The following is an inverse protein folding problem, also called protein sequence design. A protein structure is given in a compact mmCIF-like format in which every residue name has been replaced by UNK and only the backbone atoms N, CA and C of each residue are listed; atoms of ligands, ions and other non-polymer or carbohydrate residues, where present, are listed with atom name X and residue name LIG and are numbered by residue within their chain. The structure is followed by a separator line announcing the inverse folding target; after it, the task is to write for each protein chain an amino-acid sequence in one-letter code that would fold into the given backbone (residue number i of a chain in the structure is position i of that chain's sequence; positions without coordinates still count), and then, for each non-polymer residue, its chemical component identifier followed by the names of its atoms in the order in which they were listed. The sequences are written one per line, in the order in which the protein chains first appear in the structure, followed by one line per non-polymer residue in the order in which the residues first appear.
data_IF_381865097235
#
_entry.id   IF_381865097235
#
_cell.length_a   1.000
_cell.length_b   1.000
_cell.length_c   1.000
_cell.angle_alpha   90.00
_cell.angle_beta   90.00
_cell.angle_gamma   90.00
#
_symmetry.space_group_name_H-M   'P 1'
#
loop_
_entity.id
_entity.type
_entity.pdbx_description
1 polymer ?
#
# COMPACT_ATOMS: atom_id res chain seq x y z
N UNK A 1 7.92 20.10 -20.38
CA UNK A 1 8.62 21.64 -20.21
C UNK A 1 10.02 20.62 -19.48
N UNK A 2 11.23 21.00 -19.92
CA UNK A 2 12.45 19.83 -19.16
C UNK A 2 12.91 21.10 -18.23
N UNK A 3 13.14 20.55 -16.78
CA UNK A 3 14.45 20.17 -16.50
C UNK A 3 14.24 19.18 -15.28
N UNK A 4 15.57 18.86 -15.29
CA UNK A 4 16.19 17.95 -14.12
C UNK A 4 17.39 18.56 -13.62
N UNK A 5 17.03 18.01 -12.08
CA UNK A 5 18.38 17.88 -11.26
C UNK A 5 17.92 17.09 -10.08
N UNK A 6 18.48 15.82 -9.84
CA UNK A 6 19.96 15.17 -9.43
C UNK A 6 20.05 16.49 -8.04
N UNK A 7 20.17 15.47 -6.92
CA UNK A 7 21.14 15.81 -6.14
C UNK A 7 21.04 14.31 -5.06
N UNK A 8 22.12 14.42 -5.08
CA UNK A 8 22.38 13.09 -4.37
C UNK A 8 22.15 13.06 -2.41
N UNK A 9 21.56 11.69 -2.13
CA UNK A 9 21.10 11.83 -0.97
C UNK A 9 22.61 11.21 0.07
N UNK A 10 22.93 12.85 1.13
CA UNK A 10 24.10 12.59 1.68
C UNK A 10 23.01 12.03 3.42
N UNK A 11 22.44 11.14 3.57
CA UNK A 11 21.96 11.34 4.96
C UNK A 11 23.04 9.57 5.30
N UNK A 12 24.00 10.42 6.52
CA UNK A 12 24.22 9.13 7.29
C UNK A 12 23.21 8.41 8.29
N UNK A 13 23.07 7.13 7.78
CA UNK A 13 22.76 6.00 8.15
C UNK A 13 23.31 6.40 9.73
N UNK A 14 22.40 6.70 11.04
CA UNK A 14 22.59 6.33 12.14
C UNK A 14 22.04 4.92 12.42
N UNK A 15 23.02 3.98 12.89
CA UNK A 15 22.81 2.37 12.94
C UNK A 15 21.55 2.27 14.29
N UNK A 16 20.68 2.16 13.95
CA UNK A 16 19.38 2.41 14.80
C UNK A 16 19.39 1.96 16.00
N UNK A 17 19.00 3.02 17.17
CA UNK A 17 18.48 2.35 17.55
C UNK A 17 16.90 1.96 17.89
N UNK A 18 16.84 0.49 18.87
CA UNK A 18 15.52 0.04 18.48
C UNK A 18 14.32 0.93 19.16
N UNK A 19 13.24 1.06 18.80
CA UNK A 19 12.19 1.85 18.90
C UNK A 19 11.94 0.48 20.19
N UNK A 20 11.39 0.89 21.92
CA UNK A 20 10.61 -0.14 22.14
C UNK A 20 9.51 -0.38 21.98
N UNK A 21 8.62 -1.19 22.45
CA UNK A 21 7.46 -2.10 22.32
C UNK A 21 6.14 -0.97 22.03
N UNK A 22 6.77 -0.31 23.24
CA UNK A 22 5.20 1.09 24.03
C UNK A 22 5.35 2.27 22.45
N UNK A 23 6.72 2.83 22.10
CA UNK A 23 6.90 3.92 21.24
C UNK A 23 6.52 2.99 20.32
N UNK A 24 6.48 1.97 19.61
CA UNK A 24 5.70 0.83 18.75
C UNK A 24 4.37 1.09 18.37
N UNK A 25 3.71 0.77 19.51
CA UNK A 25 2.42 0.73 19.98
C UNK A 25 1.81 1.89 19.73
N UNK A 26 2.37 3.15 20.50
CA UNK A 26 1.83 4.28 20.40
C UNK A 26 2.01 4.97 18.74
N UNK A 27 2.84 4.85 18.27
CA UNK A 27 3.38 5.27 16.76
C UNK A 27 2.46 4.91 16.22
N UNK A 28 1.66 3.34 15.62
CA UNK A 28 0.80 3.08 14.92
C UNK A 28 -0.68 3.28 15.29
N UNK A 29 -0.69 3.75 16.90
CA UNK A 29 -1.84 3.76 17.40
C UNK A 29 -2.70 2.51 17.55
N UNK A 30 -2.19 1.38 18.29
CA UNK A 30 -2.28 0.32 17.95
C UNK A 30 -3.76 0.12 19.16
N UNK A 31 -5.10 -0.14 19.07
CA UNK A 31 -5.79 -0.70 20.09
C UNK A 31 -5.61 -1.70 21.18
N UNK A 32 -5.53 -1.42 22.24
CA UNK A 32 -5.23 -2.80 23.17
C UNK A 32 -6.75 -3.66 23.12
N UNK A 33 -6.42 -4.84 22.85
CA UNK A 33 -7.54 -5.31 23.45
C UNK A 33 -7.80 -5.83 24.88
N UNK A 34 -9.19 -5.39 24.75
CA UNK A 34 -9.59 -6.10 26.23
C UNK A 34 -9.68 -7.66 25.80
N UNK A 35 -8.79 -8.21 26.75
CA UNK A 35 -9.26 -9.90 26.86
C UNK A 35 -10.24 -9.47 26.95
N UNK A 36 -11.20 -10.25 26.91
CA UNK A 36 -12.67 -10.91 27.02
C UNK A 36 -12.48 -12.20 25.71
N UNK A 37 -12.20 -13.32 26.57
CA UNK A 37 -12.07 -14.67 26.38
C UNK A 37 -13.53 -14.76 25.99
N UNK A 38 -14.30 -14.75 24.88
CA UNK A 38 -15.74 -15.19 24.77
C UNK A 38 -15.38 -16.28 23.47
N UNK A 39 -15.06 -17.63 24.30
CA UNK A 39 -14.90 -19.22 23.38
C UNK A 39 -16.25 -18.91 22.81
N UNK A 40 -16.12 -18.56 21.50
CA UNK A 40 -17.43 -19.33 20.58
C UNK A 40 -17.79 -20.91 20.62
N UNK A 41 -18.63 -21.23 20.88
CA UNK A 41 -18.77 -22.82 21.02
C UNK A 41 -19.48 -23.31 19.74
N UNK A 42 -19.02 -24.20 18.93
CA UNK A 42 -19.49 -24.97 17.63
C UNK A 42 -20.75 -25.22 17.83
N UNK A 43 -21.73 -24.54 17.13
CA UNK A 43 -23.18 -24.65 16.74
C UNK A 43 -23.01 -25.87 15.46
N UNK A 44 -23.16 -27.35 15.73
CA UNK A 44 -23.32 -28.33 14.79
C UNK A 44 -24.86 -28.20 14.25
N UNK A 45 -24.86 -27.94 13.00
CA UNK A 45 -26.08 -27.87 12.09
C UNK A 45 -26.15 -28.30 11.32
N UNK A 46 -27.23 -29.61 11.31
CA UNK A 46 -27.54 -30.76 10.34
C UNK A 46 -27.40 -30.78 9.23
N UNK A 47 -26.78 -31.88 8.03
CA UNK A 47 -26.90 -31.64 6.88
C UNK A 47 -28.56 -32.16 5.83
N UNK A 48 -28.85 -31.41 5.41
CA UNK A 48 -29.98 -32.11 4.48
C UNK A 48 -29.39 -32.32 3.07
N UNK A 49 -29.62 -32.99 2.50
CA UNK A 49 -28.61 -33.39 1.17
C UNK A 49 -29.26 -32.91 0.23
N UNK A 50 -28.38 -32.19 -0.84
CA UNK A 50 -28.34 -31.12 -2.18
C UNK A 50 -28.77 -31.94 -3.27
N UNK A 51 -29.77 -32.04 -4.10
CA UNK A 51 -29.52 -32.08 -5.16
C UNK A 51 -28.50 -31.94 -5.93
N UNK A 52 -28.25 -32.72 -7.11
CA UNK A 52 -27.16 -32.31 -8.20
C UNK A 52 -27.21 -31.69 -9.12
N UNK A 53 -26.91 -30.41 -9.58
CA UNK A 53 -27.00 -29.98 -10.68
C UNK A 53 -25.67 -30.18 -11.30
N UNK A 54 -25.89 -30.08 -13.01
CA UNK A 54 -24.60 -29.72 -13.44
C UNK A 54 -23.54 -28.98 -13.65
N UNK A 55 -22.46 -29.00 -13.58
CA UNK A 55 -21.30 -28.25 -13.46
C UNK A 55 -21.17 -27.93 -14.70
N UNK A 56 -21.52 -26.16 -14.60
CA UNK A 56 -21.28 -25.55 -15.26
C UNK A 56 -19.59 -24.82 -14.56
N UNK A 57 -18.77 -24.81 -14.75
CA UNK A 57 -17.56 -24.27 -14.03
C UNK A 57 -17.60 -23.04 -14.30
N UNK A 58 -18.30 -22.49 -14.09
CA UNK A 58 -18.25 -20.74 -13.64
C UNK A 58 -16.51 -20.42 -13.53
N UNK A 59 -15.81 -19.84 -14.31
CA UNK A 59 -14.48 -19.31 -14.00
C UNK A 59 -14.53 -18.95 -12.56
N UNK A 60 -13.81 -19.64 -11.43
CA UNK A 60 -13.79 -19.23 -10.13
C UNK A 60 -13.25 -17.32 -10.34
N UNK A 61 -14.30 -16.21 -10.42
CA UNK A 61 -13.66 -15.13 -9.93
C UNK A 61 -12.19 -15.28 -9.42
N UNK A 62 -11.21 -13.96 -9.60
CA UNK A 62 -9.99 -13.75 -8.93
C UNK A 62 -10.81 -12.96 -8.19
N UNK A 63 -10.63 -13.01 -6.66
CA UNK A 63 -10.93 -12.45 -5.56
C UNK A 63 -9.85 -12.05 -3.99
N UNK A 64 -9.55 -10.83 -3.85
CA UNK A 64 -8.69 -10.05 -3.49
C UNK A 64 -8.77 -11.29 -2.02
N UNK A 65 -7.32 -11.47 -1.83
CA UNK A 65 -7.15 -12.34 -0.29
C UNK A 65 -6.56 -11.03 0.64
N UNK A 66 -7.10 -11.69 1.88
CA UNK A 66 -6.46 -10.71 2.82
C UNK A 66 -4.85 -11.35 3.06
N UNK A 67 -4.30 -10.03 3.60
CA UNK A 67 -2.64 -10.59 4.29
C UNK A 67 -2.73 -11.81 5.43
N UNK A 68 -1.70 -12.64 5.30
CA UNK A 68 -1.43 -12.97 6.55
C UNK A 68 -0.18 -12.78 7.49
N UNK A 69 -0.64 -12.00 8.65
CA UNK A 69 0.57 -11.27 9.46
C UNK A 69 1.74 -13.07 10.24
N UNK A 70 2.66 -12.30 10.16
CA UNK A 70 3.64 -13.30 11.28
C UNK A 70 2.43 -13.86 12.79
N UNK A 71 2.83 -14.96 12.49
CA UNK A 71 2.08 -15.78 14.02
C UNK A 71 2.84 -15.20 14.89
N UNK A 72 4.00 -15.09 15.15
CA UNK A 72 4.83 -14.87 16.49
C UNK A 72 5.00 -12.91 16.32
N UNK A 73 4.27 -12.82 17.61
CA UNK A 73 4.06 -11.43 17.99
C UNK A 73 5.40 -10.32 17.72
N UNK A 74 6.36 -10.73 18.52
CA UNK A 74 7.73 -10.16 18.38
C UNK A 74 8.36 -10.14 17.00
N UNK A 75 7.85 -10.70 16.01
CA UNK A 75 8.29 -10.47 14.54
C UNK A 75 7.80 -10.04 14.11
N UNK A 76 5.57 -9.47 14.76
CA UNK A 76 5.27 -8.46 13.85
C UNK A 76 5.45 -6.78 14.01
N UNK A 77 6.28 -7.32 15.82
CA UNK A 77 6.48 -5.88 16.47
C UNK A 77 7.66 -5.62 15.87
N UNK A 78 8.96 -6.18 15.63
CA UNK A 78 10.14 -6.28 14.52
C UNK A 78 9.59 -5.42 13.19
N UNK A 79 8.79 -6.04 12.81
CA UNK A 79 8.10 -5.37 11.11
C UNK A 79 7.76 -3.94 11.29
N UNK A 80 6.76 -3.28 12.11
CA UNK A 80 6.59 -2.85 12.75
C UNK A 80 7.46 -1.69 13.09
N UNK A 81 8.51 -2.01 13.80
CA UNK A 81 9.64 -1.13 14.38
C UNK A 81 10.29 -0.85 13.09
N UNK A 82 10.52 -1.56 12.34
CA UNK A 82 10.84 -0.95 10.78
C UNK A 82 10.68 -0.08 10.22
N UNK A 83 9.86 0.11 9.35
CA UNK A 83 8.56 1.35 9.39
C UNK A 83 8.45 2.22 9.92
N UNK A 84 8.15 2.28 11.74
CA UNK A 84 8.27 3.36 12.54
C UNK A 84 9.86 4.20 12.19
N UNK A 85 11.20 3.35 11.99
CA UNK A 85 12.75 3.68 12.20
C UNK A 85 12.29 4.29 10.62
N UNK A 86 12.06 4.13 9.63
CA UNK A 86 12.14 4.25 8.63
C UNK A 86 11.50 6.24 8.33
N UNK A 87 10.16 5.62 8.85
CA UNK A 87 9.18 7.09 8.59
C UNK A 87 10.15 8.04 9.48
N UNK A 88 10.39 7.46 10.96
CA UNK A 88 10.87 8.71 11.78
C UNK A 88 12.21 9.60 10.81
N UNK A 89 13.15 8.48 10.10
CA UNK A 89 14.55 9.30 9.68
C UNK A 89 13.82 9.98 8.37
N UNK A 90 13.01 10.10 8.04
CA UNK A 90 12.32 11.24 7.12
C UNK A 90 11.84 11.89 7.36
N UNK A 91 11.26 11.78 8.88
CA UNK A 91 10.38 13.01 9.27
C UNK A 91 9.06 12.52 9.16
N UNK A 92 8.73 11.69 8.85
CA UNK A 92 6.84 11.32 8.02
C UNK A 92 6.27 10.56 8.95
N UNK A 93 5.06 11.73 9.29
CA UNK A 93 4.26 11.00 10.06
C UNK A 93 3.26 9.71 10.08
N UNK A 94 3.05 8.94 10.76
CA UNK A 94 2.55 7.87 9.94
C UNK A 94 0.67 7.92 9.78
N UNK A 95 -0.01 7.19 8.64
CA UNK A 95 -1.02 7.48 8.15
C UNK A 95 -1.59 6.42 7.18
N UNK A 96 -2.30 5.66 7.80
CA UNK A 96 -3.00 4.85 6.92
C UNK A 96 -3.94 5.26 6.13
N UNK A 97 -4.53 6.03 6.06
CA UNK A 97 -5.72 6.88 5.50
C UNK A 97 -5.08 7.90 4.75
N UNK A 98 -6.03 8.48 3.48
CA UNK A 98 -6.05 9.38 2.68
C UNK A 98 -6.13 10.94 3.65
N UNK A 99 -5.76 12.05 3.40
CA UNK A 99 -5.27 12.95 4.53
C UNK A 99 -6.01 14.35 3.60
N UNK A 100 -6.88 15.10 4.32
CA UNK A 100 -6.91 15.74 3.43
C UNK A 100 -6.98 17.37 4.22
N UNK A 101 -6.00 18.06 4.05
CA UNK A 101 -5.29 19.44 4.89
C UNK A 101 -6.14 20.60 4.61
N UNK A 102 -6.65 21.27 4.93
CA UNK A 102 -6.89 22.81 4.48
C UNK A 102 -5.77 23.35 3.53
N UNK A 103 -6.03 24.23 2.88
CA UNK A 103 -5.54 24.61 1.38
C UNK A 103 -4.55 23.85 0.93
N UNK A 104 -4.92 22.34 0.32
CA UNK A 104 -4.64 21.43 -0.27
C UNK A 104 -6.34 21.10 -0.68
N UNK A 105 -6.43 20.19 -1.57
CA UNK A 105 -7.60 19.30 -2.44
C UNK A 105 -8.66 19.11 -0.86
N UNK A 106 -9.94 19.58 -1.04
CA UNK A 106 -10.57 19.26 -0.10
C UNK A 106 -11.70 17.52 -0.45
N UNK A 107 -12.20 16.80 0.44
CA UNK A 107 -12.42 15.65 0.46
C UNK A 107 -13.06 15.42 -1.03
N UNK A 108 -14.30 16.42 -1.14
CA UNK A 108 -15.29 16.63 -2.13
C UNK A 108 -14.58 16.58 -3.69
N UNK A 109 -13.23 17.07 -3.42
CA UNK A 109 -12.69 17.10 -4.73
C UNK A 109 -12.30 15.94 -5.21
N UNK A 110 -12.32 14.51 -4.56
CA UNK A 110 -12.15 12.98 -4.56
C UNK A 110 -13.25 12.18 -4.89
N UNK A 111 -13.81 12.40 -6.00
CA UNK A 111 -14.81 12.04 -7.08
C UNK A 111 -14.47 11.08 -8.26
N UNK A 112 -14.63 9.93 -8.58
CA UNK A 112 -14.10 8.70 -9.19
C UNK A 112 -14.60 8.82 -10.26
N UNK A 113 -15.99 9.60 -10.37
CA UNK A 113 -16.80 9.99 -11.56
C UNK A 113 -15.84 10.98 -12.40
N UNK A 114 -15.10 11.43 -11.82
CA UNK A 114 -14.25 12.60 -12.69
C UNK A 114 -13.12 12.37 -13.58
N UNK A 115 -13.06 10.52 -13.10
CA UNK A 115 -11.92 10.01 -13.63
C UNK A 115 -12.11 9.83 -15.39
N UNK A 116 -10.78 10.47 -15.68
CA UNK A 116 -10.86 10.06 -17.25
C UNK A 116 -11.09 8.88 -17.93
N UNK A 117 -12.28 8.61 -18.60
CA UNK A 117 -12.27 7.69 -19.10
C UNK A 117 -12.91 6.49 -18.31
N UNK A 118 -13.51 7.02 -16.99
CA UNK A 118 -14.00 5.97 -15.92
C UNK A 118 -13.53 5.05 -14.91
N UNK A 119 -13.08 5.10 -14.15
CA UNK A 119 -12.81 4.21 -12.91
C UNK A 119 -13.32 2.88 -12.69
N UNK A 120 -12.83 1.41 -12.82
CA UNK A 120 -13.39 0.74 -12.13
C UNK A 120 -13.60 0.56 -10.37
N UNK A 121 -14.95 -0.31 -10.27
CA UNK A 121 -15.49 0.13 -8.57
C UNK A 121 -14.79 -1.22 -8.61
N UNK A 122 -14.57 -1.41 -6.71
CA UNK A 122 -14.29 -2.23 -5.93
C UNK A 122 -15.78 -2.89 -5.96
N UNK A 123 -15.46 -4.51 -5.97
CA UNK A 123 -16.65 -5.23 -5.43
C UNK A 123 -16.82 -5.44 -4.30
N UNK A 124 -18.29 -5.75 -3.68
CA UNK A 124 -18.06 -5.67 -2.70
C UNK A 124 -17.10 -6.94 -1.66
N UNK A 125 -17.23 -7.61 -2.21
CA UNK A 125 -16.59 -8.90 -1.72
C UNK A 125 -14.81 -8.41 -1.28
N UNK A 126 -14.53 -7.95 -2.49
CA UNK A 126 -13.08 -7.08 -2.56
C UNK A 126 -13.00 -5.96 -1.41
N UNK A 127 -13.62 -5.57 -1.18
CA UNK A 127 -14.04 -4.00 -0.19
C UNK A 127 -14.15 -4.89 1.52
N UNK A 128 -15.22 -6.10 1.45
CA UNK A 128 -14.71 -6.92 2.72
C UNK A 128 -13.36 -7.11 3.15
N UNK A 129 -12.53 -7.54 2.02
CA UNK A 129 -11.25 -8.20 2.18
C UNK A 129 -10.46 -6.70 2.67
N UNK A 130 -10.66 -5.42 1.87
CA UNK A 130 -10.08 -4.39 2.65
C UNK A 130 -10.22 -3.86 4.08
N UNK A 131 -11.42 -3.95 4.01
CA UNK A 131 -11.99 -3.93 5.62
C UNK A 131 -11.16 -4.76 6.98
N UNK A 132 -11.41 -5.43 6.25
CA UNK A 132 -10.84 -6.93 7.01
C UNK A 132 -9.37 -6.31 7.52
N UNK A 133 -8.55 -6.19 6.22
CA UNK A 133 -7.13 -5.77 6.31
C UNK A 133 -6.60 -4.68 7.68
N UNK A 134 -7.74 -3.33 7.47
CA UNK A 134 -7.78 -2.51 7.83
C UNK A 134 -7.98 -2.62 9.31
N UNK A 135 -8.60 -3.27 9.64
CA UNK A 135 -9.10 -3.74 11.04
C UNK A 135 -8.19 -4.70 12.05
N UNK A 136 -7.14 -5.52 10.90
CA UNK A 136 -6.55 -5.92 11.16
C UNK A 136 -5.25 -5.32 11.58
N UNK A 137 -4.62 -4.44 11.06
CA UNK A 137 -3.71 -3.32 10.90
C UNK A 137 -3.85 -2.15 12.57
N UNK A 138 -5.29 -2.07 12.91
CA UNK A 138 -5.87 -1.28 13.68
C UNK A 138 -5.43 -1.92 15.13
N UNK A 139 -5.39 -3.44 15.32
CA UNK A 139 -4.78 -4.22 16.33
C UNK A 139 -3.36 -4.83 16.25
N UNK A 140 -2.95 -3.73 15.28
CA UNK A 140 -1.25 -4.17 15.32
C UNK A 140 -1.13 -5.73 14.08
N UNK A 141 -1.84 -6.13 13.87
CA UNK A 141 -1.55 -7.73 13.00
C UNK A 141 -1.40 -6.58 11.44
N UNK A 142 0.01 -6.51 11.46
CA UNK A 142 0.13 -6.08 9.77
C UNK A 142 0.35 -7.50 8.82
N UNK A 143 0.51 -6.91 7.39
CA UNK A 143 1.14 -7.51 6.27
C UNK A 143 2.60 -7.96 6.51
N UNK A 144 3.27 -9.00 6.59
CA UNK A 144 4.51 -9.65 6.79
C UNK A 144 5.72 -9.12 6.19
N UNK A 145 5.70 -7.90 6.37
CA UNK A 145 6.80 -7.17 5.23
C UNK A 145 7.54 -6.44 6.44
N UNK A 146 9.21 -6.23 5.96
CA UNK A 146 9.93 -4.87 6.74
C UNK A 146 10.37 -3.59 5.70
N UNK A 147 10.92 -2.88 6.63
CA UNK A 147 11.39 -1.95 5.50
C UNK A 147 13.13 -1.70 5.89
N UNK A 148 13.50 -2.17 4.71
CA UNK A 148 15.36 -2.28 4.93
C UNK A 148 15.96 -1.41 4.22
N UNK A 149 17.48 -0.81 4.02
CA UNK A 149 17.56 0.31 3.78
C UNK A 149 19.03 -0.53 2.90
N UNK A 150 18.76 -0.13 1.65
CA UNK A 150 19.78 -0.39 0.55
C UNK A 150 20.80 0.83 -0.11
N UNK A 151 21.94 0.62 0.05
CA UNK A 151 22.96 1.64 -0.28
C UNK A 151 22.31 2.18 -1.50
N UNK A 152 22.19 1.55 -2.56
CA UNK A 152 21.81 1.90 -3.82
C UNK A 152 20.08 2.07 -4.14
N UNK A 153 19.14 1.58 -3.52
CA UNK A 153 18.14 1.99 -3.92
C UNK A 153 16.82 2.58 -2.69
N UNK A 154 18.21 3.11 -1.69
CA UNK A 154 17.39 3.53 -0.30
C UNK A 154 16.46 2.62 0.33
N UNK A 155 15.71 3.57 1.07
CA UNK A 155 14.46 2.44 1.49
C UNK A 155 13.26 1.56 1.04
N UNK A 156 14.03 -0.27 1.06
CA UNK A 156 12.61 -1.23 0.18
C UNK A 156 12.12 -1.00 1.36
N UNK A 157 11.33 -2.35 0.45
CA UNK A 157 10.61 -3.23 1.32
C UNK A 157 10.49 -4.76 0.89
N UNK A 158 10.61 -5.66 1.64
CA UNK A 158 10.79 -7.18 1.42
C UNK A 158 10.11 -7.63 1.87
N UNK A 159 9.32 -8.91 1.48
CA UNK A 159 8.99 -9.98 2.21
C UNK A 159 9.42 -10.46 3.83
N UNK A 160 9.13 -10.51 5.07
CA UNK A 160 9.41 -11.27 5.71
C UNK A 160 8.51 -12.55 6.30
N UNK A 161 7.08 -12.82 5.03
CA UNK A 161 6.78 -14.48 4.98
C UNK A 161 6.17 -14.43 3.99
N UNK A 162 6.06 -15.71 3.22
CA UNK A 162 5.14 -15.88 2.36
C UNK A 162 3.76 -15.13 2.17
N UNK A 163 3.85 -14.53 0.97
CA UNK A 163 2.73 -13.73 0.09
C UNK A 163 2.09 -14.24 -1.27
N UNK A 164 0.63 -14.95 -0.79
CA UNK A 164 0.17 -15.23 -2.26
C UNK A 164 -0.11 -14.47 -3.32
N UNK A 165 -0.47 -14.61 -4.39
CA UNK A 165 -1.15 -14.09 -5.52
C UNK A 165 -2.05 -13.73 -4.83
N UNK A 166 -2.17 -12.49 -5.46
CA UNK A 166 -3.93 -11.64 -5.76
C UNK A 166 -3.88 -11.03 -4.18
N UNK A 167 -2.71 -10.69 -3.07
CA UNK A 167 -2.76 -11.24 -1.71
C UNK A 167 -3.34 -9.05 -2.08
N UNK A 168 -3.68 -8.14 -1.19
CA UNK A 168 -3.50 -6.57 -0.61
C UNK A 168 -2.56 -6.56 0.12
N UNK A 169 -1.71 -5.43 -0.32
CA UNK A 169 -0.70 -4.88 0.81
C UNK A 169 -1.01 -3.88 1.61
N UNK A 170 -1.61 -2.93 0.51
CA UNK A 170 -1.61 -1.86 0.92
C UNK A 170 -2.06 -0.84 0.23
N UNK A 171 -2.64 -0.01 1.20
CA UNK A 171 -3.35 1.33 0.38
C UNK A 171 -2.25 1.88 -0.20
N UNK A 172 -2.14 2.98 -1.15
CA UNK A 172 -1.31 4.36 -1.22
C UNK A 172 -1.61 5.61 -0.29
N UNK A 173 -1.15 5.66 0.98
CA UNK A 173 -1.65 7.16 1.55
C UNK A 173 -0.60 8.16 1.74
N UNK A 174 -1.36 9.09 2.00
CA UNK A 174 -1.37 10.64 2.63
C UNK A 174 -1.44 11.48 2.44
N UNK A 175 -1.09 13.22 1.83
CA UNK A 175 -1.97 14.18 2.09
C UNK A 175 -2.64 14.27 0.20
N UNK A 176 -4.10 14.36 0.39
CA UNK A 176 -4.33 14.68 -1.06
C UNK A 176 -4.41 16.06 -1.58
N UNK A 177 -3.75 16.19 -2.65
CA UNK A 177 -3.63 17.35 -3.15
C UNK A 177 -3.37 17.94 -5.02
N UNK A 178 -3.89 18.68 -5.13
CA UNK A 178 -3.66 19.07 -6.69
C UNK A 178 -2.78 19.12 -7.09
N UNK A 179 -2.64 17.87 -8.48
CA UNK A 179 -1.32 18.21 -9.46
C UNK A 179 -0.39 19.47 -9.52
N UNK A 180 -1.30 20.59 -10.00
CA UNK A 180 -0.79 21.62 -10.68
C UNK A 180 -0.10 22.50 -8.80
N UNK A 181 -0.39 22.33 -7.85
CA UNK A 181 0.17 22.81 -6.38
C UNK A 181 1.57 21.88 -6.44
N UNK A 182 1.94 20.55 -6.86
CA UNK A 182 3.08 20.09 -6.93
C UNK A 182 4.00 19.55 -7.96
N UNK A 183 3.59 20.82 -9.06
CA UNK A 183 4.55 20.27 -10.23
C UNK A 183 6.11 21.19 -9.90
N UNK A 184 6.42 21.85 -8.93
CA UNK A 184 7.86 22.47 -8.40
C UNK A 184 8.12 21.65 -7.13
N UNK A 185 7.32 20.49 -6.86
CA UNK A 185 7.67 19.79 -5.56
C UNK A 185 9.00 18.55 -5.96
N UNK A 186 9.83 18.65 -4.78
CA UNK A 186 10.75 17.88 -4.84
C UNK A 186 10.50 16.65 -4.19
N UNK A 187 9.46 15.80 -3.94
CA UNK A 187 9.08 14.53 -3.63
C UNK A 187 8.92 13.24 -4.27
N UNK A 188 9.71 12.65 -4.34
CA UNK A 188 9.58 11.51 -5.24
C UNK A 188 9.00 10.52 -5.04
N UNK A 189 8.12 10.47 -4.36
CA UNK A 189 6.77 9.43 -3.81
C UNK A 189 5.29 9.57 -4.06
N UNK A 190 5.25 10.59 -5.02
CA UNK A 190 4.06 11.62 -5.41
C UNK A 190 3.27 9.81 -6.64
N UNK A 191 2.13 9.65 -6.15
CA UNK A 191 0.95 8.83 -6.54
C UNK A 191 0.08 9.37 -7.07
N UNK A 192 -0.14 9.23 -8.92
CA UNK A 192 -1.60 10.00 -9.16
C UNK A 192 -3.02 9.62 -8.32
N UNK A 193 -3.93 9.85 -8.00
CA UNK A 193 -5.09 9.52 -7.55
C UNK A 193 -6.20 9.71 -7.97
N UNK A 194 -6.27 10.83 -9.43
CA UNK A 194 -7.63 10.66 -9.98
C UNK A 194 -6.80 11.59 -10.86
N UNK A 195 -7.06 11.17 -12.55
CA UNK A 195 -6.79 11.82 -13.70
C UNK A 195 -8.48 12.52 -14.95
N UNK A 196 -8.27 13.86 -14.07
CA UNK A 196 -9.42 14.82 -14.94
C UNK A 196 -9.18 14.61 -16.10
N UNK A 197 -10.22 15.58 -16.92
CA UNK A 197 -10.37 16.05 -18.47
C UNK A 197 -9.95 17.24 -18.32
N UNK A 198 -10.10 17.91 -16.99
CA UNK A 198 -9.69 19.24 -16.48
C UNK A 198 -8.33 18.80 -15.74
N UNK A 199 -7.06 19.63 -16.17
CA UNK A 199 -6.29 18.84 -15.44
C UNK A 199 -6.36 19.57 -14.74
N UNK A 200 -6.70 21.08 -13.93
CA UNK A 200 -6.63 21.75 -12.88
C UNK A 200 -7.43 20.92 -11.63
N UNK A 201 -8.41 19.97 -11.57
CA UNK A 201 -8.53 19.04 -10.72
C UNK A 201 -8.10 17.11 -10.93
N UNK A 202 -6.78 17.49 -11.46
CA UNK A 202 -6.42 15.93 -11.39
C UNK A 202 -5.63 15.96 -9.92
N UNK A 203 -5.88 15.04 -9.25
CA UNK A 203 -5.52 14.95 -7.89
C UNK A 203 -3.83 13.79 -7.67
N UNK A 204 -3.46 14.00 -6.65
CA UNK A 204 -2.49 13.13 -6.35
C UNK A 204 -1.90 13.06 -4.93
N UNK A 205 -1.54 12.08 -4.62
CA UNK A 205 -1.31 11.50 -2.99
C UNK A 205 0.15 11.86 -3.06
N UNK A 206 0.41 12.92 -1.69
CA UNK A 206 1.65 13.23 -1.70
C UNK A 206 1.94 12.72 -0.21
N UNK A 207 3.13 11.32 -0.02
CA UNK A 207 3.29 10.89 1.23
C UNK A 207 4.48 11.99 1.78
N UNK A 208 4.53 12.65 1.77
CA UNK A 208 5.81 13.87 2.42
C UNK A 208 5.66 14.28 3.78
N UNK A 209 4.40 14.63 4.20
CA UNK A 209 4.35 14.66 6.00
C UNK A 209 3.52 13.52 6.26
N UNK A 210 2.51 12.57 5.69
CA UNK A 210 1.92 11.68 6.13
C UNK A 210 2.31 10.41 5.35
N UNK A 211 2.37 9.38 5.80
CA UNK A 211 2.13 7.87 5.20
C UNK A 211 2.23 6.47 5.49
N UNK A 212 2.41 5.98 5.20
CA UNK A 212 2.74 4.58 5.19
C UNK A 212 3.95 3.55 4.76
N UNK A 213 3.72 2.57 4.39
CA UNK A 213 4.66 1.46 4.20
C UNK A 213 4.64 1.50 2.31
N UNK A 214 3.80 1.77 1.86
CA UNK A 214 3.54 2.22 0.17
C UNK A 214 4.01 2.89 -0.30
N UNK A 215 5.02 3.96 0.30
CA UNK A 215 5.43 4.70 -0.34
C UNK A 215 7.63 4.85 -0.56
N UNK A 216 7.61 3.01 0.04
CA UNK A 216 8.85 2.20 0.31
C UNK A 216 8.96 1.40 -0.40
N UNK A 217 7.52 1.01 -1.47
CA UNK A 217 7.94 0.02 -2.45
C UNK A 217 8.52 0.28 -3.51
N UNK A 218 9.72 -0.23 -3.91
CA UNK A 218 10.43 -0.31 -5.39
C UNK A 218 9.88 0.22 -6.67
N UNK A 219 10.09 0.62 -7.30
CA UNK A 219 10.11 0.29 -8.87
C UNK A 219 10.53 -0.03 -9.66
N UNK A 220 10.32 -1.02 -11.11
CA UNK A 220 11.08 -1.35 -11.81
C UNK A 220 11.32 -0.30 -12.96
N UNK A 221 12.52 -0.71 -13.25
CA UNK A 221 13.18 0.07 -14.53
C UNK A 221 11.94 -0.49 -16.08
N UNK A 222 11.80 0.82 -16.83
CA UNK A 222 11.04 0.22 -17.76
C UNK A 222 11.56 0.04 -18.82
N UNK A 223 13.09 0.12 -18.82
CA UNK A 223 13.87 0.72 -20.00
C UNK A 223 14.60 -1.10 -20.30
N UNK A 224 14.79 -1.91 -19.30
CA UNK A 224 15.08 -3.20 -19.62
C UNK A 224 14.57 -4.16 -19.30
N UNK A 225 14.90 -5.16 -20.43
CA UNK A 225 14.13 -6.42 -20.11
C UNK A 225 14.31 -7.73 -18.80
N UNK A 226 14.37 -6.85 -18.08
CA UNK A 226 15.11 -7.86 -16.61
C UNK A 226 14.09 -6.94 -15.54
N UNK A 227 13.88 -5.78 -15.13
CA UNK A 227 13.14 -4.84 -14.47
C UNK A 227 11.89 -5.55 -14.38
N UNK A 228 11.15 -5.87 -15.76
CA UNK A 228 9.84 -6.48 -15.76
C UNK A 228 10.05 -7.86 -15.21
N UNK A 229 11.09 -8.38 -15.05
CA UNK A 229 10.88 -9.64 -14.39
C UNK A 229 10.76 -9.45 -12.57
N UNK A 230 11.27 -8.77 -12.36
CA UNK A 230 11.55 -8.12 -11.17
C UNK A 230 10.07 -7.98 -10.54
N UNK A 231 9.18 -7.10 -11.05
CA UNK A 231 7.83 -7.27 -10.61
C UNK A 231 7.16 -8.20 -10.10
N UNK A 232 6.74 -7.92 -8.83
CA UNK A 232 5.66 -9.17 -7.92
C UNK A 232 4.64 -8.26 -7.46
N UNK A 233 3.99 -7.20 -7.65
CA UNK A 233 3.35 -6.45 -7.37
C UNK A 233 2.79 -5.61 -8.12
N UNK A 234 1.80 -5.02 -8.20
CA UNK A 234 0.97 -3.95 -9.27
C UNK A 234 0.15 -3.12 -8.33
N UNK A 235 0.09 -2.00 -8.60
CA UNK A 235 -1.14 -0.49 -8.11
C UNK A 235 -1.43 -0.60 -8.67
N UNK A 236 -2.77 -0.64 -8.41
CA UNK A 236 -4.22 -0.25 -8.85
C UNK A 236 -5.08 1.00 -8.59
N UNK A 237 -5.94 1.59 -9.09
CA UNK A 237 -6.78 2.49 -8.84
C UNK A 237 -8.00 1.77 -9.28
N UNK A 238 -9.31 2.31 -7.54
CA UNK A 238 -10.43 1.49 -7.90
C UNK A 238 -11.20 2.75 -7.25
N UNK A 239 -12.38 2.50 -7.68
CA UNK A 239 -13.85 3.33 -7.09
C UNK A 239 -14.22 3.04 -5.60
N UNK A 240 -14.28 3.27 -4.51
CA UNK A 240 -14.96 2.46 -3.37
C UNK A 240 -15.82 4.00 -2.48
N UNK A 241 -17.16 3.68 -2.81
CA UNK A 241 -18.07 4.34 -2.56
C UNK A 241 -18.05 5.84 -3.20
N UNK A 242 -17.49 5.88 -4.03
CA UNK A 242 -17.86 7.06 -5.14
C UNK A 242 -16.23 7.64 -5.18
N UNK A 243 -15.37 7.50 -3.86
CA UNK A 243 -14.01 7.91 -4.34
C UNK A 243 -12.71 7.10 -4.58
N UNK A 244 -11.99 7.64 -5.44
CA UNK A 244 -10.65 7.18 -5.88
C UNK A 244 -9.58 6.70 -4.78
N UNK A 245 -9.16 5.43 -4.77
CA UNK A 245 -8.34 4.85 -3.73
C UNK A 245 -7.33 4.29 -4.38
N UNK A 246 -6.02 3.66 -3.95
CA UNK A 246 -4.95 3.49 -4.89
C UNK A 246 -4.84 2.52 -3.69
N UNK A 247 -4.68 0.86 -4.40
CA UNK A 247 -4.22 -0.09 -4.02
C UNK A 247 -3.11 -1.11 -4.46
N UNK A 248 -2.03 -1.40 -3.59
CA UNK A 248 -1.19 -2.45 -4.41
C UNK A 248 -1.49 -4.12 -3.65
N UNK A 249 -1.68 -4.72 -4.76
CA UNK A 249 -1.73 -6.10 -4.65
C UNK A 249 -0.23 -7.08 -5.22
N UNK A 250 -0.27 -7.93 -4.45
CA UNK A 250 0.28 -8.98 -5.51
C UNK A 250 0.18 -9.56 -6.53
N UNK A 251 1.04 -10.05 -7.50
CA UNK A 251 0.81 -10.48 -8.41
C UNK A 251 0.85 -11.29 -8.94
N UNK A 252 2.10 -12.03 -7.66
CA UNK A 252 2.55 -13.76 -7.81
C UNK A 252 2.34 -14.10 -6.75
N UNK A 253 2.59 -15.22 -6.33
CA UNK A 253 3.28 -15.51 -5.16
C UNK A 253 4.91 -14.99 -4.57
N UNK A 254 4.61 -14.76 -3.25
CA UNK A 254 6.27 -13.64 -2.97
C UNK A 254 6.75 -14.40 -2.10
N UNK A 255 8.00 -14.80 -2.02
CA UNK A 255 8.86 -15.71 -0.97
C UNK A 255 9.30 -15.04 -0.04
N UNK A 256 9.61 -15.51 0.94
CA UNK A 256 10.21 -14.52 2.26
C UNK A 256 11.57 -14.57 1.89
N UNK A 257 12.22 -13.38 1.77
CA UNK A 257 13.21 -12.32 1.78
C UNK A 257 12.85 -11.81 0.43
N UNK A 258 11.74 -12.15 -0.36
CA UNK A 258 11.90 -11.48 -1.53
C UNK A 258 11.14 -9.91 -1.58
N UNK A 259 12.26 -8.53 -2.24
CA UNK A 259 11.63 -7.35 -2.53
C UNK A 259 10.59 -7.16 -3.47
N UNK A 260 10.30 -6.11 -3.05
CA UNK A 260 8.38 -6.08 -3.38
C UNK A 260 8.88 -5.47 -4.55
N UNK A 261 8.52 -5.36 -6.14
CA UNK A 261 8.27 -4.15 -6.98
C UNK A 261 7.28 -4.00 -7.85
N UNK A 262 6.58 -2.72 -8.10
CA UNK A 262 5.46 -2.33 -8.96
C UNK A 262 6.15 -1.52 -10.13
N UNK A 263 5.11 -1.64 -10.85
CA UNK A 263 5.37 -0.19 -12.31
C UNK A 263 4.82 1.12 -11.79
N UNK A 264 5.99 1.91 -11.51
CA UNK A 264 5.99 3.07 -10.96
C UNK A 264 4.76 3.93 -12.33
N UNK A 265 5.03 3.55 -13.59
CA UNK A 265 4.49 3.76 -15.13
C UNK A 265 3.49 2.62 -15.12
N UNK A 266 2.27 1.64 -14.29
CA UNK A 266 1.42 1.90 -14.98
C UNK A 266 0.38 2.08 -15.64
N UNK A 267 -0.10 3.28 -15.52
CA UNK A 267 -1.10 3.82 -16.76
C UNK A 267 -0.22 5.12 -17.34
N UNK A 268 0.37 6.35 -16.44
CA UNK A 268 0.98 7.44 -16.93
C UNK A 268 3.00 7.08 -17.09
N UNK A 269 3.52 7.79 -18.16
CA UNK A 269 5.17 7.36 -17.85
C UNK A 269 5.33 8.72 -18.07
N UNK A 270 5.67 9.19 -15.95
CA UNK A 270 5.96 10.52 -16.09
C UNK A 270 6.93 10.43 -15.01
N UNK A 271 6.97 8.96 -14.27
CA UNK A 271 8.44 8.65 -13.33
C UNK A 271 9.52 8.40 -14.08
N UNK A 272 10.66 8.62 -14.13
CA UNK A 272 11.47 8.43 -14.94
C UNK A 272 12.94 7.17 -14.24
N UNK A 273 12.39 5.98 -14.99
CA UNK A 273 13.10 4.69 -14.43
C UNK A 273 14.44 4.39 -14.73
N UNK A 274 14.88 4.83 -15.68
CA UNK A 274 16.00 5.01 -16.90
C UNK A 274 17.40 4.05 -15.43
N UNK A 275 17.48 4.46 -14.74
CA UNK A 275 18.56 4.65 -13.49
C UNK A 275 17.80 3.67 -12.25
N UNK A 276 17.37 2.62 -12.07
CA UNK A 276 16.76 1.53 -11.61
C UNK A 276 17.27 0.57 -11.82
N UNK A 277 17.98 -0.46 -11.03
CA UNK A 277 18.34 -1.46 -11.03
C UNK A 277 17.97 -2.63 -11.56
#
# INVERSE_FOLDING_TARGET
FFFFFSNFWRLSACPGLGLSQQKILHFFRIEKQNDRTEKSELNQESRKPRRRRPLTVKKRKRRLLPFVPSEDPDQRLKQLGTLASALTALGINYSDDLIYVPGMAPRSANQSEFEKGGMQVLLKEDLETVEQCRAMRKRGECPPLVVVFDPLEGYTVEADGPIKDFTFLAEYTGDVDYLKNRENDDCDSIMTLLLSEDPSKTLVICPDKYGNLSRFISGINNHNRYGKKKQNCKCVRYSIDGECRVLLVATRDIAKGERLYYDYNGYEHEYPTHHFL
#
